data_IF_048786283427
#
_entry.id   IF_048786283427
#
_cell.length_a   1.000
_cell.length_b   1.000
_cell.length_c   1.000
_cell.angle_alpha   90.00
_cell.angle_beta   90.00
_cell.angle_gamma   90.00
#
_symmetry.space_group_name_H-M   'P 1'
#
loop_
_entity.id
_entity.type
_entity.pdbx_description
1 polymer ?
#
# COMPACT_ATOMS: atom_id res chain seq x y z
N UNK A 1 24.36 69.08 -15.13
CA UNK A 1 25.80 69.90 -15.89
C UNK A 1 26.62 68.96 -15.88
N UNK A 2 26.16 67.80 -16.45
CA UNK A 2 27.78 66.38 -16.34
C UNK A 2 27.96 65.83 -17.81
N UNK A 3 28.52 65.85 -18.66
CA UNK A 3 28.96 65.27 -19.46
C UNK A 3 29.09 64.01 -19.48
N UNK A 4 28.56 63.70 -20.92
CA UNK A 4 28.38 62.16 -20.92
C UNK A 4 29.25 61.80 -22.39
N UNK A 5 30.52 61.24 -21.78
CA UNK A 5 31.58 60.72 -22.98
C UNK A 5 31.23 59.26 -23.46
N UNK A 6 31.40 59.25 -24.78
CA UNK A 6 30.87 58.12 -25.17
C UNK A 6 32.64 57.76 -25.70
N UNK A 7 32.47 56.49 -25.49
CA UNK A 7 33.31 55.52 -25.36
C UNK A 7 33.61 54.78 -26.55
N UNK A 8 34.19 54.93 -27.72
CA UNK A 8 34.09 53.59 -28.94
C UNK A 8 35.26 52.64 -28.43
N UNK A 9 34.62 51.72 -28.30
CA UNK A 9 35.10 50.22 -28.51
C UNK A 9 36.12 49.89 -29.50
N UNK A 10 37.62 50.21 -29.35
CA UNK A 10 38.62 49.90 -30.34
C UNK A 10 38.77 48.49 -30.35
N UNK A 11 37.58 47.90 -31.51
CA UNK A 11 38.08 46.29 -32.31
C UNK A 11 39.46 46.22 -32.27
N UNK A 12 40.18 45.58 -31.47
CA UNK A 12 41.72 45.05 -31.79
C UNK A 12 41.28 44.05 -32.67
N UNK A 13 41.67 44.12 -34.28
CA UNK A 13 41.29 43.21 -35.03
C UNK A 13 42.67 42.18 -35.13
N UNK A 14 42.47 41.08 -33.89
CA UNK A 14 44.01 39.94 -33.89
C UNK A 14 43.37 39.28 -35.76
N UNK A 15 44.23 39.45 -36.27
CA UNK A 15 45.19 39.12 -37.45
C UNK A 15 45.46 38.02 -37.26
N UNK A 16 44.57 36.85 -36.90
CA UNK A 16 45.04 35.41 -37.23
C UNK A 16 45.24 34.82 -38.56
N UNK A 17 46.30 34.58 -38.44
CA UNK A 17 47.11 33.88 -39.78
C UNK A 17 46.24 32.89 -40.68
N UNK A 18 46.06 32.79 -42.00
CA UNK A 18 44.98 31.94 -42.31
C UNK A 18 45.75 30.42 -42.95
N UNK A 19 46.79 29.52 -42.19
CA UNK A 19 47.08 28.70 -41.81
C UNK A 19 46.67 27.28 -41.65
N UNK A 20 45.22 27.16 -41.96
CA UNK A 20 44.40 26.33 -41.27
C UNK A 20 43.12 26.04 -42.11
N UNK A 21 43.48 26.42 -43.42
CA UNK A 21 41.73 25.80 -44.38
C UNK A 21 42.22 25.18 -45.24
N UNK A 22 42.82 23.65 -45.02
CA UNK A 22 42.57 22.67 -45.56
C UNK A 22 42.42 21.04 -44.93
N UNK A 23 42.41 21.00 -43.40
CA UNK A 23 42.22 20.11 -42.73
C UNK A 23 40.99 19.98 -41.88
N UNK A 24 40.18 21.46 -42.61
CA UNK A 24 38.64 21.77 -41.78
C UNK A 24 37.79 20.36 -42.03
N UNK A 25 37.85 19.70 -43.48
CA UNK A 25 36.87 19.32 -43.53
C UNK A 25 37.40 17.48 -43.49
N UNK A 26 38.63 17.23 -43.32
CA UNK A 26 39.17 15.95 -42.72
C UNK A 26 38.58 15.70 -41.62
N UNK A 27 38.98 16.66 -40.60
CA UNK A 27 39.19 16.63 -38.49
C UNK A 27 37.43 16.40 -38.46
N UNK A 28 36.98 17.63 -39.23
CA UNK A 28 35.26 17.56 -38.90
C UNK A 28 34.55 16.01 -39.31
N UNK A 29 34.96 15.44 -40.61
CA UNK A 29 34.53 13.93 -40.87
C UNK A 29 34.82 13.02 -39.72
N UNK A 30 36.35 12.75 -39.39
CA UNK A 30 36.98 12.23 -38.38
C UNK A 30 35.93 12.62 -37.15
N UNK A 31 36.14 13.66 -36.60
CA UNK A 31 35.49 14.06 -35.30
C UNK A 31 33.29 13.88 -35.62
N UNK A 32 32.70 13.69 -36.77
CA UNK A 32 31.71 13.32 -36.79
C UNK A 32 31.55 11.76 -36.86
N UNK A 33 32.37 10.82 -37.43
CA UNK A 33 32.97 9.72 -37.30
C UNK A 33 32.75 8.92 -35.83
N UNK A 34 33.55 9.66 -35.13
CA UNK A 34 33.63 9.49 -34.23
C UNK A 34 32.59 9.84 -33.11
N UNK A 35 32.09 10.37 -32.95
CA UNK A 35 30.60 11.29 -32.25
C UNK A 35 29.80 9.96 -32.84
N UNK A 36 29.79 9.77 -33.89
CA UNK A 36 29.00 8.60 -34.26
C UNK A 36 28.91 7.11 -33.90
N UNK A 37 30.22 6.89 -33.69
CA UNK A 37 30.74 5.57 -33.23
C UNK A 37 30.61 5.57 -31.64
N UNK A 38 30.72 7.08 -30.96
CA UNK A 38 30.88 6.72 -29.84
C UNK A 38 29.33 6.52 -29.15
N UNK A 39 27.96 7.21 -30.14
CA UNK A 39 26.84 7.03 -29.73
C UNK A 39 26.19 6.14 -29.75
N UNK A 40 26.57 5.02 -31.41
CA UNK A 40 26.50 3.85 -31.88
C UNK A 40 26.21 2.53 -30.54
N UNK A 41 27.42 2.90 -29.59
CA UNK A 41 28.21 1.91 -28.76
C UNK A 41 27.49 2.23 -26.96
N UNK A 42 27.44 4.10 -26.69
CA UNK A 42 26.73 4.02 -25.54
C UNK A 42 25.51 4.09 -25.62
N UNK A 43 24.73 4.16 -26.68
CA UNK A 43 23.05 4.30 -26.73
C UNK A 43 22.60 2.43 -26.22
N UNK A 44 23.21 1.55 -27.12
CA UNK A 44 22.90 0.44 -26.84
C UNK A 44 23.03 -0.36 -25.49
N UNK A 45 24.68 0.29 -25.66
CA UNK A 45 24.61 -0.29 -23.83
C UNK A 45 24.19 0.55 -22.58
N UNK A 46 23.64 1.54 -23.21
CA UNK A 46 22.64 2.21 -21.58
C UNK A 46 21.29 1.51 -21.55
N UNK A 47 20.73 1.72 -23.17
CA UNK A 47 19.54 0.26 -23.34
C UNK A 47 19.32 -0.95 -22.77
N UNK A 48 20.71 -1.59 -23.08
CA UNK A 48 20.92 -2.98 -22.80
C UNK A 48 21.16 -3.31 -20.98
N UNK A 49 21.90 -1.62 -20.26
CA UNK A 49 21.50 -2.23 -18.92
C UNK A 49 20.22 -1.78 -18.39
N UNK A 50 19.80 -0.60 -18.96
CA UNK A 50 18.01 -0.37 -18.60
C UNK A 50 17.08 -1.89 -18.89
N UNK A 51 17.08 -2.36 -19.70
CA UNK A 51 17.18 -3.62 -20.05
C UNK A 51 17.01 -4.55 -19.25
N UNK A 52 18.51 -4.80 -18.83
CA UNK A 52 19.04 -6.25 -17.53
C UNK A 52 17.96 -5.65 -16.45
N UNK A 53 18.34 -4.58 -16.16
CA UNK A 53 17.84 -4.04 -14.64
C UNK A 53 15.97 -4.23 -14.36
N UNK A 54 15.50 -4.37 -15.50
CA UNK A 54 13.57 -4.22 -16.05
C UNK A 54 13.54 -5.63 -15.83
N UNK A 55 14.39 -6.43 -16.30
CA UNK A 55 14.19 -7.90 -16.47
C UNK A 55 14.68 -8.79 -15.53
N UNK A 56 15.52 -8.01 -14.33
CA UNK A 56 15.39 -8.89 -13.10
C UNK A 56 15.01 -8.70 -12.22
N UNK A 57 14.08 -7.17 -12.23
CA UNK A 57 13.05 -6.69 -11.75
C UNK A 57 11.89 -7.67 -11.46
N UNK A 58 11.91 -8.16 -12.92
CA UNK A 58 10.22 -8.52 -12.96
C UNK A 58 10.33 -9.90 -12.86
N UNK A 59 11.62 -10.87 -12.92
CA UNK A 59 11.53 -12.05 -12.54
C UNK A 59 11.53 -12.26 -11.03
N UNK A 60 12.16 -11.01 -10.34
CA UNK A 60 12.37 -11.05 -9.07
C UNK A 60 10.83 -10.70 -8.05
N UNK A 61 9.76 -10.15 -8.98
CA UNK A 61 8.57 -9.77 -8.59
C UNK A 61 7.81 -10.76 -8.94
N UNK A 62 7.74 -11.68 -9.53
CA UNK A 62 7.12 -12.50 -9.74
C UNK A 62 7.53 -13.54 -8.71
N UNK A 63 9.22 -13.34 -8.20
CA UNK A 63 8.99 -14.58 -6.60
C UNK A 63 8.48 -13.88 -5.89
N UNK A 64 8.39 -12.71 -5.44
CA UNK A 64 7.86 -12.09 -4.62
C UNK A 64 6.24 -12.04 -4.34
N UNK A 65 5.78 -12.11 -5.20
CA UNK A 65 3.96 -12.06 -5.55
C UNK A 65 4.07 -13.86 -5.75
N UNK A 66 4.75 -14.81 -6.17
CA UNK A 66 4.64 -15.98 -6.15
C UNK A 66 4.85 -16.57 -4.78
N UNK A 67 5.48 -16.18 -3.63
CA UNK A 67 6.00 -16.85 -2.34
C UNK A 67 4.85 -16.36 -1.77
N UNK A 68 4.02 -17.81 -1.66
CA UNK A 68 3.03 -17.73 -0.82
C UNK A 68 3.08 -18.07 0.83
N UNK A 69 4.55 -19.02 0.86
CA UNK A 69 5.24 -19.23 2.27
C UNK A 69 5.60 -17.92 2.71
N UNK A 70 5.84 -17.03 2.15
CA UNK A 70 6.10 -15.75 3.57
C UNK A 70 4.88 -14.85 3.99
N UNK A 71 3.80 -15.07 3.27
CA UNK A 71 2.38 -14.91 3.72
C UNK A 71 1.67 -15.92 4.47
N UNK A 72 1.91 -16.90 4.66
CA UNK A 72 1.89 -18.22 5.73
C UNK A 72 2.59 -17.68 6.90
N UNK A 73 4.12 -17.60 6.88
CA UNK A 73 5.02 -17.06 7.52
C UNK A 73 4.28 -16.09 8.50
N UNK A 74 4.17 -14.74 7.92
CA UNK A 74 3.76 -13.71 8.38
C UNK A 74 2.55 -14.37 8.92
N UNK A 75 1.62 -14.61 8.50
CA UNK A 75 0.08 -15.20 9.20
C UNK A 75 0.99 -16.25 10.77
N UNK A 76 1.39 -17.50 10.70
CA UNK A 76 2.04 -17.91 11.12
C UNK A 76 2.45 -16.79 12.70
N UNK A 77 3.66 -15.97 12.44
CA UNK A 77 4.37 -15.36 13.52
C UNK A 77 3.33 -14.30 14.16
N UNK A 78 2.27 -13.71 13.58
CA UNK A 78 1.60 -12.70 14.19
C UNK A 78 0.30 -13.31 15.27
N UNK A 79 -0.09 -14.69 14.88
CA UNK A 79 -1.07 -15.77 15.08
C UNK A 79 -0.28 -15.96 16.81
N UNK A 80 1.26 -16.57 16.58
CA UNK A 80 1.65 -17.51 17.65
C UNK A 80 2.70 -16.27 18.63
N UNK A 81 2.50 -15.00 17.87
CA UNK A 81 2.30 -13.54 19.12
C UNK A 81 1.79 -13.46 19.66
N UNK A 82 0.29 -13.38 19.26
CA UNK A 82 -0.96 -13.27 19.82
C UNK A 82 -1.57 -14.35 21.02
N UNK A 83 -1.03 -15.59 20.41
CA UNK A 83 -1.52 -16.58 21.33
C UNK A 83 -0.38 -16.46 22.35
N UNK A 84 0.74 -16.03 22.35
CA UNK A 84 1.86 -16.40 23.62
C UNK A 84 1.86 -15.00 24.57
N UNK A 85 1.46 -14.00 23.97
CA UNK A 85 0.34 -12.86 24.95
C UNK A 85 -0.66 -13.21 25.69
N UNK A 86 -1.55 -14.12 24.73
CA UNK A 86 -2.95 -14.68 25.75
C UNK A 86 -2.27 -15.39 26.44
N UNK A 87 -1.41 -16.57 26.68
CA UNK A 87 -1.12 -17.68 27.26
C UNK A 87 -0.11 -17.16 28.57
N UNK A 88 0.13 -15.93 28.14
CA UNK A 88 1.31 -15.32 29.42
C UNK A 88 0.38 -14.42 30.47
N UNK A 89 -0.48 -13.87 29.42
CA UNK A 89 -1.43 -12.98 29.95
C UNK A 89 -0.71 -11.37 30.50
N UNK A 90 -0.02 -10.97 29.14
CA UNK A 90 0.52 -10.03 28.80
C UNK A 90 -0.71 -9.33 27.73
N UNK A 91 -0.99 -8.14 27.99
CA UNK A 91 -1.36 -7.12 26.89
C UNK A 91 -0.36 -6.66 25.71
N UNK A 92 -1.00 -6.91 24.45
CA UNK A 92 -0.64 -6.92 23.45
C UNK A 92 -0.75 -5.10 23.20
N UNK A 93 0.75 -5.03 23.03
CA UNK A 93 1.08 -2.95 22.53
C UNK A 93 0.81 -2.75 21.34
N UNK A 94 -0.28 -4.09 20.36
CA UNK A 94 -0.20 -3.36 19.13
C UNK A 94 0.92 -3.50 18.24
N UNK A 95 0.46 -3.15 16.94
CA UNK A 95 1.65 -3.77 15.78
C UNK A 95 1.96 -2.79 15.01
N UNK A 96 3.02 -1.87 15.14
CA UNK A 96 3.73 -1.45 14.06
C UNK A 96 4.06 -1.57 12.93
N UNK A 97 5.06 -2.53 13.40
CA UNK A 97 5.76 -2.90 11.64
C UNK A 97 6.35 -4.20 12.27
N UNK A 98 6.20 -5.40 11.26
CA UNK A 98 6.84 -6.77 11.35
C UNK A 98 7.42 -6.85 10.30
N UNK A 99 8.64 -7.00 10.57
CA UNK A 99 10.13 -8.15 9.38
C UNK A 99 10.16 -9.07 9.55
N UNK A 100 9.89 -10.28 8.61
CA UNK A 100 10.06 -11.41 8.43
C UNK A 100 11.19 -11.71 8.05
N UNK A 101 12.59 -11.90 8.36
CA UNK A 101 13.70 -12.68 7.59
C UNK A 101 13.71 -13.91 7.91
N UNK A 102 14.51 -14.50 7.54
CA UNK A 102 15.03 -16.27 7.47
C UNK A 102 15.00 -16.43 8.42
N UNK A 103 15.85 -16.02 9.22
CA UNK A 103 16.43 -16.52 10.75
C UNK A 103 15.54 -15.95 12.15
N UNK A 104 15.02 -14.20 11.82
CA UNK A 104 14.40 -14.21 12.54
C UNK A 104 13.31 -13.35 12.00
N UNK A 105 12.42 -13.22 13.37
CA UNK A 105 11.18 -12.05 13.12
C UNK A 105 10.89 -10.87 13.78
N UNK A 106 11.18 -9.37 13.55
CA UNK A 106 11.11 -8.54 14.39
C UNK A 106 9.95 -7.67 14.40
N UNK A 107 9.57 -7.21 15.64
CA UNK A 107 7.86 -6.30 15.30
C UNK A 107 7.83 -4.95 16.66
N UNK A 108 8.43 -4.39 15.65
CA UNK A 108 8.04 -3.06 16.31
C UNK A 108 6.53 -2.88 16.68
N UNK A 109 6.91 -2.11 18.12
CA UNK A 109 5.62 -2.20 18.95
C UNK A 109 4.62 -0.33 18.55
N UNK A 110 3.84 -0.60 18.83
CA UNK A 110 3.34 0.82 19.00
C UNK A 110 3.31 1.18 20.63
N UNK A 111 3.12 0.29 21.30
CA UNK A 111 3.82 1.04 22.73
C UNK A 111 4.97 0.35 22.91
N UNK A 112 5.87 0.83 23.93
CA UNK A 112 7.14 0.22 24.64
C UNK A 112 6.75 -1.04 25.39
N UNK A 113 7.23 -1.99 25.45
CA UNK A 113 7.43 -2.82 26.75
C UNK A 113 8.21 -3.45 26.88
N UNK A 114 8.99 -4.18 28.52
CA UNK A 114 9.45 -4.90 28.35
C UNK A 114 9.49 -6.32 28.71
N UNK A 115 8.20 -6.92 28.60
CA UNK A 115 8.11 -7.47 29.51
C UNK A 115 7.67 -8.90 27.83
N UNK A 116 8.16 -9.17 26.61
CA UNK A 116 7.49 -10.02 25.79
C UNK A 116 7.17 -11.38 26.41
N UNK A 117 6.03 -11.91 25.65
CA UNK A 117 5.75 -13.45 26.17
C UNK A 117 6.72 -14.13 25.47
N UNK A 118 7.26 -15.09 26.09
CA UNK A 118 8.47 -16.42 24.99
C UNK A 118 7.63 -16.89 23.79
N UNK A 119 8.44 -17.23 22.72
CA UNK A 119 9.31 -17.39 22.54
C UNK A 119 10.11 -16.36 22.23
N UNK A 120 9.47 -14.80 22.53
CA UNK A 120 9.90 -13.32 22.11
C UNK A 120 10.92 -12.93 23.10
N UNK A 121 11.90 -12.17 22.63
CA UNK A 121 12.75 -10.86 23.17
C UNK A 121 12.67 -9.70 22.85
N UNK A 122 12.86 -8.84 23.88
CA UNK A 122 12.68 -7.44 23.64
C UNK A 122 13.59 -6.61 23.02
N UNK A 123 14.21 -5.69 22.87
CA UNK A 123 14.96 -4.51 22.78
C UNK A 123 15.46 -3.64 23.96
N UNK A 124 16.14 -3.55 24.14
CA UNK A 124 17.02 -2.66 25.35
C UNK A 124 15.66 -1.44 25.62
N UNK A 125 15.30 -1.01 24.60
CA UNK A 125 14.31 0.50 24.59
C UNK A 125 12.74 -0.58 24.60
N UNK A 126 13.01 -1.78 24.76
CA UNK A 126 11.03 -2.06 24.81
C UNK A 126 10.16 -1.94 23.87
N UNK A 127 10.94 -1.08 22.46
CA UNK A 127 10.19 -0.93 20.89
C UNK A 127 10.16 -1.92 19.95
N UNK A 128 10.74 -2.99 20.49
CA UNK A 128 10.60 -4.19 19.33
C UNK A 128 11.12 -5.48 20.03
N UNK A 129 10.34 -6.22 20.11
CA UNK A 129 10.11 -7.75 20.06
C UNK A 129 10.47 -8.77 19.01
N UNK A 130 11.46 -9.77 18.84
CA UNK A 130 12.30 -10.53 18.16
C UNK A 130 12.21 -11.97 19.10
N UNK A 131 12.22 -12.49 17.77
CA UNK A 131 12.17 -14.24 17.70
C UNK A 131 12.47 -15.02 16.86
N UNK A 132 13.42 -16.09 17.12
CA UNK A 132 14.10 -16.96 15.77
C UNK A 132 12.89 -17.46 15.18
N UNK A 133 12.94 -17.42 13.99
CA UNK A 133 12.26 -18.32 12.68
C UNK A 133 11.38 -20.07 13.45
N UNK A 134 12.65 -20.38 13.92
CA UNK A 134 12.30 -21.97 14.28
C UNK A 134 11.76 -21.73 15.20
N UNK A 135 12.15 -21.30 16.57
CA UNK A 135 11.20 -21.20 17.66
C UNK A 135 9.52 -21.04 17.43
N UNK A 136 9.19 -19.91 16.64
CA UNK A 136 7.62 -19.78 16.12
C UNK A 136 7.52 -20.83 15.31
N UNK A 137 7.95 -21.29 14.60
CA UNK A 137 7.75 -22.51 13.56
C UNK A 137 7.11 -23.71 14.53
N UNK A 138 7.48 -23.70 15.67
CA UNK A 138 7.36 -25.53 16.82
C UNK A 138 6.41 -24.55 17.41
N UNK A 139 5.82 -23.67 17.58
CA UNK A 139 4.48 -23.37 18.31
C UNK A 139 3.14 -23.78 17.49
N UNK A 140 2.22 -24.28 18.77
CA UNK A 140 1.11 -24.42 18.26
C UNK A 140 0.54 -23.62 17.42
N UNK A 141 0.17 -23.47 15.85
CA UNK A 141 -0.59 -22.73 15.40
C UNK A 141 -2.11 -22.46 15.82
N UNK A 142 -2.55 -21.16 16.63
CA UNK A 142 -4.62 -20.96 16.81
C UNK A 142 -4.79 -21.42 16.07
N UNK A 143 -6.10 -21.99 16.39
CA UNK A 143 -6.91 -21.88 15.66
C UNK A 143 -8.09 -20.62 14.88
N UNK A 144 -7.96 -19.77 16.10
CA UNK A 144 -8.81 -18.04 15.74
C UNK A 144 -7.75 -17.57 15.15
N UNK A 145 -8.92 -16.66 14.24
CA UNK A 145 -7.58 -15.28 13.73
C UNK A 145 -8.12 -14.12 14.39
N UNK A 146 -6.83 -13.20 14.69
CA UNK A 146 -6.97 -11.69 15.31
C UNK A 146 -7.62 -11.06 14.56
N UNK A 147 -8.43 -10.28 14.89
CA UNK A 147 -9.49 -9.26 14.42
C UNK A 147 -8.29 -8.51 14.66
N UNK A 148 -7.37 -7.89 15.56
CA UNK A 148 -6.48 -7.01 15.45
C UNK A 148 -5.57 -6.54 14.62
N UNK A 149 -5.46 -7.85 13.78
CA UNK A 149 -4.49 -8.14 12.40
C UNK A 149 -4.90 -7.76 10.90
N UNK A 150 -6.93 -7.36 10.81
CA UNK A 150 -7.35 -7.34 9.46
C UNK A 150 -6.65 -6.43 8.83
N UNK A 151 -6.00 -5.08 9.81
CA UNK A 151 -5.52 -3.91 8.25
C UNK A 151 -3.75 -4.01 8.05
N UNK A 152 -3.68 -5.46 8.62
CA UNK A 152 -1.60 -5.67 8.22
C UNK A 152 -1.50 -5.70 6.81
N UNK A 153 -0.25 -5.12 6.34
CA UNK A 153 -0.36 -5.15 5.05
C UNK A 153 0.97 -4.97 4.88
N UNK A 154 1.44 -6.30 3.68
CA UNK A 154 3.13 -5.95 3.00
C UNK A 154 3.31 -5.33 2.20
N UNK A 155 4.22 -3.99 2.92
CA UNK A 155 4.57 -2.87 1.45
C UNK A 155 5.18 -3.42 1.23
N UNK A 156 6.31 -4.68 1.19
CA UNK A 156 7.70 -4.62 0.08
C UNK A 156 8.53 -5.37 1.23
N UNK A 157 9.73 -5.54 0.09
CA UNK A 157 11.07 -6.04 1.33
C UNK A 157 12.08 -5.58 1.62
N UNK A 158 12.80 -5.29 2.20
CA UNK A 158 14.36 -4.63 2.81
C UNK A 158 15.19 -5.76 2.44
N UNK A 159 16.54 -5.62 2.79
CA UNK A 159 17.34 -6.19 3.23
C UNK A 159 17.25 -7.50 3.88
N UNK A 160 16.45 -7.35 5.15
CA UNK A 160 16.43 -7.87 6.51
C UNK A 160 15.12 -8.65 6.26
N UNK A 161 14.75 -8.47 5.36
CA UNK A 161 13.12 -9.66 5.02
C UNK A 161 11.90 -8.78 4.74
N UNK A 162 10.85 -8.84 4.50
CA UNK A 162 9.04 -8.95 4.25
C UNK A 162 8.99 -7.58 5.41
N UNK A 163 8.38 -6.54 4.74
CA UNK A 163 7.78 -5.58 5.71
C UNK A 163 6.73 -5.77 5.61
N UNK A 164 5.83 -6.22 6.87
CA UNK A 164 4.83 -5.66 7.20
C UNK A 164 4.49 -4.66 7.82
N UNK A 165 3.49 -3.93 8.09
CA UNK A 165 2.70 -2.87 8.39
C UNK A 165 1.09 -2.89 9.10
N UNK A 166 0.88 -2.67 10.36
CA UNK A 166 -0.34 -2.39 10.67
C UNK A 166 -1.35 -1.10 10.56
N UNK A 167 -1.87 -0.78 9.66
CA UNK A 167 -2.25 0.34 8.89
C UNK A 167 -2.97 0.50 10.05
N UNK A 168 -3.85 0.37 10.99
CA UNK A 168 -5.01 1.44 11.75
C UNK A 168 -3.87 1.49 13.33
N UNK A 169 -2.71 0.59 13.67
CA UNK A 169 -1.79 0.78 14.89
C UNK A 169 -1.04 2.44 14.48
N UNK A 170 -0.99 2.53 13.48
CA UNK A 170 -0.47 3.80 12.78
C UNK A 170 -1.15 5.27 13.30
N UNK A 171 -2.57 4.45 14.00
CA UNK A 171 -3.18 5.37 14.77
C UNK A 171 -3.50 6.85 13.95
N UNK A 172 -3.53 6.86 12.09
CA UNK A 172 -3.38 7.88 11.58
C UNK A 172 -3.21 7.43 10.03
N UNK A 173 -2.64 8.29 9.19
CA UNK A 173 -3.00 8.20 7.93
C UNK A 173 -1.42 7.85 7.64
N UNK A 174 -1.03 6.77 6.37
CA UNK A 174 -0.33 6.37 5.35
C UNK A 174 -0.72 7.34 4.61
N UNK A 175 0.65 8.13 4.28
CA UNK A 175 0.81 9.03 3.02
C UNK A 175 1.77 7.94 2.05
N UNK A 176 1.41 8.12 0.52
CA UNK A 176 1.97 7.76 -0.19
C UNK A 176 1.91 8.57 -1.50
N UNK A 177 3.66 9.36 -1.70
CA UNK A 177 3.55 10.09 -2.51
C UNK A 177 4.59 9.55 -3.75
N UNK A 178 4.95 11.03 -4.21
CA UNK A 178 5.93 9.95 -5.95
C UNK A 178 5.03 9.98 -6.90
N UNK A 179 5.70 8.91 -8.22
CA UNK A 179 5.06 9.39 -9.26
C UNK A 179 3.55 8.36 -9.31
N UNK A 180 2.22 8.60 -10.23
CA UNK A 180 1.04 8.24 -9.85
C UNK A 180 0.89 7.23 -10.24
N UNK A 181 1.41 6.85 -11.39
CA UNK A 181 1.40 5.41 -11.38
C UNK A 181 2.26 4.39 -10.73
N UNK A 182 3.11 4.82 -9.94
CA UNK A 182 4.00 4.09 -9.19
C UNK A 182 2.79 4.11 -8.02
N UNK A 183 2.15 5.17 -7.31
CA UNK A 183 1.29 5.17 -5.84
C UNK A 183 -0.04 4.28 -6.14
N UNK A 184 -0.57 4.22 -7.52
CA UNK A 184 -1.07 3.53 -7.82
C UNK A 184 -1.33 2.14 -8.01
N UNK A 185 0.05 1.75 -8.36
CA UNK A 185 0.60 0.09 -8.02
C UNK A 185 0.93 -0.16 -6.42
N UNK A 186 0.98 0.46 -5.69
CA UNK A 186 1.12 0.22 -4.49
C UNK A 186 -0.16 0.35 -3.81
N UNK A 187 -0.97 1.23 -3.91
CA UNK A 187 -2.51 0.79 -3.55
C UNK A 187 -3.30 -0.37 -4.01
N UNK A 188 -2.83 -0.82 -5.32
CA UNK A 188 -3.33 -1.91 -5.55
C UNK A 188 -2.77 -2.91 -5.11
N UNK A 189 -1.59 -3.23 -5.40
CA UNK A 189 -0.91 -4.09 -3.83
C UNK A 189 -1.36 -4.28 -2.70
N UNK A 190 -1.70 -2.72 -1.88
CA UNK A 190 -2.54 -3.30 -0.44
C UNK A 190 -3.78 -3.61 -0.63
N UNK A 191 -4.88 -3.36 -1.88
CA UNK A 191 -5.70 -4.01 -1.81
C UNK A 191 -5.98 -5.46 -2.41
N UNK A 192 -4.77 -5.67 -3.41
CA UNK A 192 -5.28 -6.88 -3.66
C UNK A 192 -4.85 -8.12 -2.31
N UNK A 193 -3.77 -7.69 -1.55
CA UNK A 193 -2.93 -8.20 -0.67
C UNK A 193 -4.22 -8.50 0.84
N UNK A 194 -5.31 -7.34 0.93
CA UNK A 194 -6.57 -6.89 1.47
C UNK A 194 -7.82 -8.08 1.42
N UNK A 195 -7.56 -8.14 0.18
CA UNK A 195 -8.46 -9.33 -0.04
C UNK A 195 -8.07 -10.81 -0.32
N UNK A 196 -6.81 -11.09 -0.56
CA UNK A 196 -6.17 -12.17 -0.70
C UNK A 196 -5.66 -13.18 0.44
N UNK A 197 -5.20 -12.03 1.64
CA UNK A 197 -5.06 -12.56 2.68
C UNK A 197 -5.49 -13.23 3.67
N UNK A 198 -5.07 -14.47 4.47
CA UNK A 198 -6.06 -15.20 5.39
C UNK A 198 -6.15 -14.03 6.53
N UNK A 199 -5.86 -13.38 7.13
CA UNK A 199 -6.13 -12.47 8.02
C UNK A 199 -7.03 -11.67 7.75
N UNK A 200 -6.81 -10.75 6.26
CA UNK A 200 -7.77 -9.65 5.94
C UNK A 200 -9.33 -10.17 5.59
N UNK A 201 -9.71 -11.29 5.86
CA UNK A 201 -10.53 -11.62 4.85
C UNK A 201 -12.05 -10.87 5.23
N UNK A 202 -12.14 -10.59 6.23
CA UNK A 202 -13.08 -9.57 6.77
C UNK A 202 -13.18 -7.97 6.87
N UNK A 203 -11.84 -7.74 6.04
CA UNK A 203 -11.61 -6.14 5.92
C UNK A 203 -12.08 -5.39 5.13
N UNK A 204 -13.23 -4.31 5.44
CA UNK A 204 -13.74 -3.65 4.30
C UNK A 204 -12.89 -3.15 3.55
N UNK A 205 -12.62 -2.82 2.21
CA UNK A 205 -12.04 -1.88 1.72
C UNK A 205 -12.49 -0.77 1.23
N UNK A 206 -12.79 0.54 1.16
CA UNK A 206 -13.40 1.43 0.33
C UNK A 206 -12.79 2.86 -0.30
N UNK A 207 -13.30 3.34 -1.21
CA UNK A 207 -12.19 4.25 -2.14
C UNK A 207 -12.84 5.24 -2.23
N UNK A 208 -11.67 6.36 -2.44
CA UNK A 208 -12.77 8.22 -2.27
C UNK A 208 -11.60 8.62 -3.73
N UNK A 209 -12.40 8.85 -4.76
CA UNK A 209 -11.76 9.28 -6.08
C UNK A 209 -10.55 8.44 -6.40
N UNK A 210 -10.91 7.12 -6.08
CA UNK A 210 -9.79 6.31 -6.81
C UNK A 210 -10.76 5.15 -7.61
N UNK A 211 -10.37 4.94 -8.97
CA UNK A 211 -11.17 4.50 -9.91
C UNK A 211 -11.31 2.97 -9.54
N UNK A 212 -12.25 1.86 -10.19
CA UNK A 212 -12.28 0.86 -10.69
C UNK A 212 -10.88 0.37 -11.36
N UNK A 213 -10.78 0.77 -12.09
CA UNK A 213 -9.65 0.47 -13.09
C UNK A 213 -8.24 0.69 -13.03
N UNK A 214 -8.48 1.67 -11.34
CA UNK A 214 -6.72 2.06 -10.91
C UNK A 214 -6.58 1.23 -10.50
N UNK A 215 -7.84 0.88 -8.72
CA UNK A 215 -7.63 -0.14 -7.67
C UNK A 215 -9.32 -0.98 -8.30
N UNK A 216 -9.06 -2.59 -8.33
CA UNK A 216 -10.50 -2.96 -8.31
C UNK A 216 -10.93 -3.70 -7.10
N UNK A 217 -10.50 -3.46 -6.50
CA UNK A 217 -11.29 -3.98 -5.01
C UNK A 217 -11.13 -2.67 -4.06
N UNK A 218 -13.24 -3.24 -3.46
CA UNK A 218 -13.39 -2.31 -2.42
C UNK A 218 -14.73 -1.27 -3.36
N UNK A 219 -15.49 -1.07 -2.29
CA UNK A 219 -16.19 -0.08 -3.08
C UNK A 219 -16.20 1.87 -2.96
N UNK A 220 -16.58 1.88 -3.86
CA UNK A 220 -16.09 3.21 -4.27
C UNK A 220 -17.95 4.28 -3.30
N UNK A 221 -17.03 4.96 -2.72
CA UNK A 221 -18.03 5.50 -2.30
C UNK A 221 -17.64 7.71 -2.43
N UNK A 222 -18.74 8.45 -1.92
CA UNK A 222 -18.23 9.37 -1.38
C UNK A 222 -17.80 9.96 -0.28
N UNK A 223 -16.60 11.18 -0.36
CA UNK A 223 -16.11 11.06 0.77
C UNK A 223 -16.62 11.47 2.02
N UNK A 224 -17.73 11.99 1.95
CA UNK A 224 -19.18 12.12 3.10
C UNK A 224 -19.71 10.79 3.44
N UNK A 225 -19.96 9.62 2.36
CA UNK A 225 -20.42 8.42 3.28
C UNK A 225 -19.37 7.73 3.89
N UNK A 226 -18.04 8.29 3.33
CA UNK A 226 -16.69 7.19 3.52
C UNK A 226 -16.49 7.64 5.01
N UNK A 227 -16.13 9.19 5.15
CA UNK A 227 -15.86 9.49 6.37
C UNK A 227 -16.99 8.75 7.68
N UNK A 228 -18.37 8.26 7.01
CA UNK A 228 -19.42 8.83 8.66
C UNK A 228 -19.36 7.33 8.33
N UNK A 229 -18.99 6.20 7.63
CA UNK A 229 -18.32 4.73 7.66
C UNK A 229 -17.36 4.53 9.16
N UNK A 230 -15.99 5.39 8.55
CA UNK A 230 -14.81 5.04 9.21
C UNK A 230 -15.21 6.14 10.75
N UNK A 231 -15.83 6.68 10.86
CA UNK A 231 -16.55 8.23 12.05
C UNK A 231 -17.17 6.61 12.82
N UNK A 232 -18.23 6.02 12.50
CA UNK A 232 -19.11 4.96 13.09
C UNK A 232 -18.15 3.96 13.71
N UNK A 233 -17.51 3.41 13.01
CA UNK A 233 -15.82 2.54 13.64
C UNK A 233 -16.97 1.09 13.77
N UNK A 234 -17.77 0.84 12.94
CA UNK A 234 -18.87 0.10 13.40
C UNK A 234 -17.80 -1.82 12.55
N UNK A 235 -17.04 -1.64 12.12
CA UNK A 235 -15.96 -2.33 11.71
C UNK A 235 -14.51 -2.33 11.44
N UNK A 236 -13.52 -2.98 11.18
CA UNK A 236 -12.08 -2.49 10.40
C UNK A 236 -12.49 -2.74 9.00
N UNK A 237 -11.53 -1.92 8.63
CA UNK A 237 -11.42 -1.62 7.37
C UNK A 237 -10.07 -0.35 6.58
N UNK A 238 -10.00 -0.49 5.51
CA UNK A 238 -9.16 0.48 5.11
C UNK A 238 -9.54 1.19 4.06
N UNK A 239 -9.04 2.54 3.80
CA UNK A 239 -9.88 3.47 3.16
C UNK A 239 -8.78 4.12 2.30
N UNK A 240 -9.15 4.28 1.18
CA UNK A 240 -8.19 4.32 -0.04
C UNK A 240 -7.96 6.13 -0.48
N UNK A 241 -7.87 7.35 -0.47
CA UNK A 241 -7.97 8.51 -0.85
C UNK A 241 -7.05 8.58 -1.86
N UNK A 242 -7.51 9.05 -2.99
CA UNK A 242 -7.15 9.88 -4.25
C UNK A 242 -6.28 11.06 -3.36
N UNK A 243 -6.80 12.12 -3.05
CA UNK A 243 -7.11 13.65 -2.57
C UNK A 243 -6.67 14.06 -1.22
N UNK A 244 -6.13 15.22 -0.54
CA UNK A 244 -6.24 15.19 0.73
C UNK A 244 -7.80 16.29 0.63
N UNK A 245 -8.14 15.54 1.88
CA UNK A 245 -9.65 15.76 2.32
C UNK A 245 -9.72 17.11 3.14
N UNK A 246 -10.60 18.40 2.84
CA UNK A 246 -10.73 19.43 3.27
C UNK A 246 -10.66 19.32 4.47
N UNK A 247 -10.10 20.72 5.16
CA UNK A 247 -9.60 21.06 6.83
C UNK A 247 -9.94 20.34 7.59
N UNK A 248 -11.28 20.54 7.67
CA UNK A 248 -12.28 19.84 8.45
C UNK A 248 -12.90 18.31 8.36
N UNK A 249 -12.73 17.88 7.45
CA UNK A 249 -12.76 16.46 6.46
C UNK A 249 -11.82 15.38 7.52
N UNK A 250 -10.80 16.46 7.10
CA UNK A 250 -9.12 15.57 7.82
C UNK A 250 -9.38 15.68 8.93
N UNK A 251 -9.68 16.67 10.09
CA UNK A 251 -9.86 17.07 11.76
C UNK A 251 -10.29 15.57 11.97
N UNK A 252 -11.73 15.46 11.42
CA UNK A 252 -12.55 14.88 11.87
C UNK A 252 -12.57 13.08 11.14
N UNK A 253 -11.82 12.59 10.45
CA UNK A 253 -10.69 11.64 9.91
C UNK A 253 -9.76 11.17 11.04
N UNK A 254 -8.85 11.86 11.18
CA UNK A 254 -7.85 12.00 12.35
C UNK A 254 -8.14 11.75 13.76
N UNK A 255 -9.47 12.28 14.42
CA UNK A 255 -10.12 12.34 15.30
C UNK A 255 -10.96 10.94 15.71
N UNK A 256 -11.32 10.59 14.20
CA UNK A 256 -12.00 8.76 14.42
C UNK A 256 -11.16 8.08 14.68
N UNK A 257 -9.64 7.97 13.85
CA UNK A 257 -8.44 7.39 13.43
C UNK A 257 -7.80 7.20 14.83
N UNK A 258 -7.32 8.01 15.90
CA UNK A 258 -7.05 8.02 17.12
C UNK A 258 -7.81 7.49 18.51
N UNK A 259 -9.29 6.65 18.05
CA UNK A 259 -9.66 6.11 19.16
C UNK A 259 -9.23 4.99 18.93
N UNK A 260 -9.18 4.30 20.21
CA UNK A 260 -8.33 2.85 20.47
C UNK A 260 -9.38 1.93 19.77
N UNK A 261 -10.87 2.17 19.67
CA UNK A 261 -11.92 1.21 19.08
C UNK A 261 -11.82 1.46 17.71
N UNK A 262 -10.88 2.37 17.10
CA UNK A 262 -11.07 2.51 15.63
C UNK A 262 -10.39 1.28 14.71
N UNK A 263 -10.95 0.54 14.20
CA UNK A 263 -9.81 -0.45 13.70
C UNK A 263 -9.52 0.26 11.92
N UNK A 264 -9.82 1.25 11.43
CA UNK A 264 -9.73 1.72 9.86
C UNK A 264 -7.89 2.30 10.27
N UNK A 265 -7.47 1.72 9.13
CA UNK A 265 -6.24 1.91 8.54
C UNK A 265 -6.98 3.04 7.02
N UNK A 266 -5.90 4.48 7.13
CA UNK A 266 -6.48 4.92 6.25
C UNK A 266 -4.89 5.08 4.88
N UNK A 267 -4.85 5.09 3.71
CA UNK A 267 -3.79 5.00 2.50
C UNK A 267 -3.97 6.44 1.97
N UNK A 268 -3.48 7.54 1.62
CA UNK A 268 -3.60 8.82 1.18
C UNK A 268 -2.61 9.07 0.09
N UNK A 269 -3.48 8.77 -1.19
CA UNK A 269 -2.39 8.68 -2.48
C UNK A 269 -1.27 10.54 -3.06
N UNK A 270 -1.07 10.77 -2.14
CA UNK A 270 -0.69 12.25 -2.11
C UNK A 270 -0.06 12.49 -0.74
N UNK A 271 1.32 13.51 -1.28
CA UNK A 271 1.80 14.38 -0.16
C UNK A 271 1.03 14.84 1.18
N UNK A 272 1.20 14.91 2.32
CA UNK A 272 0.84 15.70 2.90
C UNK A 272 1.40 15.46 4.34
N UNK A 273 1.86 16.82 4.94
CA UNK A 273 2.90 16.85 6.37
C UNK A 273 2.20 16.94 7.29
N UNK A 274 0.82 16.61 7.61
CA UNK A 274 -0.09 15.72 8.87
C UNK A 274 0.33 14.06 8.66
N UNK A 275 0.47 13.36 7.57
CA UNK A 275 0.30 12.49 7.74
C UNK A 275 1.40 11.71 8.93
N UNK A 276 1.03 10.53 9.35
CA UNK A 276 1.99 9.69 10.54
C UNK A 276 3.44 9.32 9.77
N UNK A 277 3.60 8.32 8.51
CA UNK A 277 4.24 8.19 7.87
C UNK A 277 3.71 8.49 6.53
N UNK A 278 5.06 9.13 5.80
CA UNK A 278 5.42 9.67 4.23
C UNK A 278 5.98 9.01 3.67
N UNK A 279 5.47 7.71 2.53
CA UNK A 279 6.29 7.06 1.71
C UNK A 279 6.25 7.70 0.43
N UNK A 280 7.40 7.57 -0.32
CA UNK A 280 7.60 7.81 -1.67
C UNK A 280 7.77 7.01 -2.67
N UNK A 281 6.62 6.26 -3.45
CA UNK A 281 6.67 5.51 -4.35
C UNK A 281 7.61 6.34 -5.80
N UNK A 282 8.36 5.23 -5.91
CA UNK A 282 9.52 5.42 -7.08
C UNK A 282 9.18 4.52 -8.40
N UNK A 283 9.11 5.05 -9.75
CA UNK A 283 8.93 4.10 -10.60
C UNK A 283 9.73 3.04 -10.94
N UNK A 284 10.95 2.72 -10.03
CA UNK A 284 11.99 1.58 -9.94
C UNK A 284 11.22 0.36 -9.58
N UNK A 285 10.16 0.61 -9.00
CA UNK A 285 10.01 -0.32 -7.79
C UNK A 285 10.24 0.09 -6.45
N UNK A 286 10.71 1.41 -5.61
CA UNK A 286 11.24 1.11 -4.78
C UNK A 286 10.42 2.36 -3.79
N UNK A 287 9.91 2.19 -2.42
CA UNK A 287 9.21 2.68 -1.90
C UNK A 287 10.23 3.30 -0.30
N UNK A 288 10.41 4.47 -0.55
CA UNK A 288 11.17 5.21 0.73
C UNK A 288 10.74 6.05 1.89
N UNK A 289 10.64 5.75 3.26
CA UNK A 289 10.62 6.14 3.89
C UNK A 289 10.91 6.19 5.48
N UNK A 290 11.07 7.17 5.91
CA UNK A 290 12.00 7.81 7.24
C UNK A 290 11.25 5.85 8.44
N UNK A 291 9.98 5.52 8.27
CA UNK A 291 9.70 4.98 9.19
C UNK A 291 10.18 3.40 9.04
N UNK A 292 10.53 3.20 7.62
CA UNK A 292 10.40 2.47 7.30
C UNK A 292 11.67 1.88 6.15
N UNK A 293 12.35 2.58 5.85
CA UNK A 293 13.66 2.70 5.16
C UNK A 293 13.57 2.83 3.64
N UNK A 294 14.16 2.01 2.90
CA UNK A 294 14.15 1.37 1.49
C UNK A 294 13.96 0.54 1.46
N UNK A 295 12.20 -0.02 1.27
CA UNK A 295 11.55 -0.94 0.61
C UNK A 295 11.41 -1.25 -0.74
N UNK A 296 11.82 -2.77 -1.11
CA UNK A 296 11.43 -2.91 -2.64
C UNK A 296 9.80 -3.50 -2.61
N UNK A 297 9.23 -2.73 -3.55
CA UNK A 297 8.06 -3.54 -4.19
C UNK A 297 7.50 -3.40 -5.38
N UNK A 298 7.03 -4.53 -6.09
CA UNK A 298 6.62 -4.37 -7.55
C UNK A 298 5.59 -4.65 -8.00
N UNK A 299 5.25 -4.06 -9.11
CA UNK A 299 3.54 -4.32 -9.91
C UNK A 299 3.99 -4.43 -11.22
N UNK A 300 4.00 -5.52 -11.63
CA UNK A 300 4.18 -6.40 -13.08
C UNK A 300 3.15 -5.06 -14.05
N UNK A 301 2.05 -4.44 -13.38
CA UNK A 301 1.04 -3.70 -13.90
C UNK A 301 2.35 -2.45 -14.41
N UNK A 302 3.50 -2.01 -13.56
CA UNK A 302 4.24 -0.93 -14.46
C UNK A 302 4.87 -1.28 -15.71
N UNK A 303 5.39 -1.97 -15.48
CA UNK A 303 6.27 -2.70 -17.19
C UNK A 303 4.89 -3.21 -17.94
N UNK A 304 3.93 -2.99 -18.28
CA UNK A 304 3.16 -3.55 -19.03
C UNK A 304 2.54 -2.53 -19.97
N UNK A 305 2.98 -1.32 -19.32
CA UNK A 305 1.68 -0.13 -20.50
C UNK A 305 2.87 0.70 -21.59
N UNK A 306 3.96 0.19 -22.03
CA UNK A 306 4.47 0.30 -23.38
C UNK A 306 3.27 -1.22 -24.01
N UNK A 307 2.03 -0.27 -24.37
CA UNK A 307 1.67 -1.08 -25.19
C UNK A 307 2.15 -1.91 -26.42
N UNK A 308 2.45 -2.95 -26.54
CA UNK A 308 2.12 -3.90 -27.02
C UNK A 308 0.99 -3.67 -27.97
N UNK A 309 1.12 -3.27 -29.13
CA UNK A 309 -0.24 -2.53 -29.80
C UNK A 309 -0.65 -4.04 -30.47
N UNK A 310 -1.56 -4.66 -29.73
CA UNK A 310 -1.97 -6.12 -30.49
C UNK A 310 -2.49 -5.57 -32.00
N UNK A 311 -1.31 -6.44 -32.73
CA UNK A 311 -1.71 -6.06 -34.05
C UNK A 311 -3.49 -6.06 -34.85
N UNK A 312 -3.93 -5.41 -34.93
CA UNK A 312 -5.18 -4.73 -35.89
C UNK A 312 -5.49 -6.04 -36.52
N UNK A 313 -5.50 -7.18 -36.10
CA UNK A 313 -5.94 -8.33 -37.15
C UNK A 313 -5.81 -9.62 -37.48
N UNK A 314 -6.10 -10.09 -35.81
CA UNK A 314 -6.54 -11.36 -34.90
C UNK A 314 -8.03 -11.05 -35.42
N UNK A 315 -8.62 -12.39 -36.12
CA UNK A 315 -10.07 -12.54 -36.17
C UNK A 315 -10.76 -13.27 -35.13
N UNK A 316 -11.46 -12.58 -35.03
CA UNK A 316 -12.94 -12.79 -34.03
C UNK A 316 -12.87 -14.47 -34.27
N UNK A 317 -12.73 -15.49 -33.13
CA UNK A 317 -13.95 -16.48 -33.26
C UNK A 317 -14.69 -16.48 -33.37
N UNK A 318 -15.77 -17.08 -34.00
CA UNK A 318 -16.79 -17.08 -34.96
C UNK A 318 -17.34 -17.27 -33.47
N UNK A 319 -18.80 -16.56 -32.97
CA UNK A 319 -19.54 -17.38 -31.60
C UNK A 319 -20.52 -18.55 -32.45
N UNK A 320 -20.09 -19.36 -32.35
CA UNK A 320 -21.17 -20.78 -32.32
C UNK A 320 -20.99 -22.06 -31.54
N UNK A 321 -21.57 -21.74 -30.89
CA UNK A 321 -21.91 -23.29 -30.22
C UNK A 321 -21.51 -23.00 -28.59
N UNK A 322 -22.40 -22.00 -27.94
CA UNK A 322 -22.61 -22.00 -26.85
C UNK A 322 -23.35 -23.61 -26.19
N UNK A 323 -23.27 -24.53 -25.73
CA UNK A 323 -24.06 -25.59 -25.47
C UNK A 323 -25.24 -25.06 -24.57
N UNK A 324 -26.15 -25.22 -24.53
CA UNK A 324 -27.55 -25.15 -24.02
C UNK A 324 -27.02 -25.87 -22.49
N UNK A 325 -27.72 -24.71 -21.53
CA UNK A 325 -27.47 -25.31 -19.90
C UNK A 325 -28.68 -26.55 -20.03
N UNK A 326 -28.06 -27.68 -19.42
CA UNK A 326 -29.47 -28.58 -19.06
C UNK A 326 -30.54 -28.23 -17.69
N UNK A 327 -31.59 -28.60 -18.27
CA UNK A 327 -32.50 -28.43 -17.46
C UNK A 327 -32.72 -29.40 -16.26
N UNK A 328 -32.56 -28.25 -14.76
CA UNK A 328 -32.41 -28.92 -13.45
C UNK A 328 -33.88 -29.14 -13.23
N UNK A 329 -33.85 -30.49 -13.14
CA UNK A 329 -35.34 -31.33 -12.80
C UNK A 329 -35.80 -30.92 -11.63
N UNK A 330 -37.69 -30.55 -11.22
CA UNK A 330 -37.71 -29.62 -10.29
C UNK A 330 -37.85 -30.68 -9.23
N UNK A 331 -37.38 -30.71 -8.28
CA UNK A 331 -37.77 -31.51 -6.61
C UNK A 331 -39.31 -31.26 -5.86
N UNK A 332 -39.87 -32.15 -5.60
CA UNK A 332 -41.14 -32.32 -4.88
C UNK A 332 -41.30 -32.04 -3.64
N UNK A 333 -41.87 -30.92 -3.36
CA UNK A 333 -41.97 -29.94 -2.41
C UNK A 333 -42.77 -31.28 -1.12
N UNK A 334 -42.11 -31.49 0.28
CA UNK A 334 -43.03 -32.04 1.26
C UNK A 334 -43.78 -31.80 1.95
N UNK A 335 -44.37 -31.79 2.60
CA UNK A 335 -45.97 -31.52 3.24
C UNK A 335 -45.41 -31.38 4.38
N UNK A 336 -45.64 -30.28 4.96
CA UNK A 336 -46.15 -30.15 6.75
C UNK A 336 -45.00 -29.34 7.59
N UNK A 337 -45.07 -28.59 8.32
CA UNK A 337 -44.88 -28.11 9.23
C UNK A 337 -45.57 -26.92 9.57
N UNK A 338 -46.89 -26.51 10.08
CA UNK A 338 -47.21 -25.37 10.62
C UNK A 338 -46.42 -24.22 11.73
N UNK A 339 -47.00 -23.23 11.65
CA UNK A 339 -46.11 -22.19 11.99
C UNK A 339 -46.93 -22.08 13.58
N UNK A 340 -46.23 -21.93 14.56
CA UNK A 340 -46.46 -21.31 15.81
C UNK A 340 -47.23 -20.31 16.14
N UNK A 341 -48.22 -19.82 16.77
CA UNK A 341 -48.83 -18.88 16.42
C UNK A 341 -48.63 -17.67 17.77
N UNK A 342 -48.40 -16.14 17.28
CA UNK A 342 -47.85 -15.27 17.58
C UNK A 342 -48.80 -14.65 18.23
N UNK A 343 -49.14 -14.80 19.60
CA UNK A 343 -49.74 -13.94 20.67
C UNK A 343 -49.38 -12.45 20.43
N UNK A 344 -50.17 -11.56 20.13
CA UNK A 344 -50.31 -10.15 20.80
C UNK A 344 -50.61 -10.11 21.95
N UNK A 345 -49.97 -9.60 22.87
CA UNK A 345 -49.92 -9.15 24.03
C UNK A 345 -49.45 -7.03 23.61
N UNK A 346 -51.38 -6.28 23.75
CA UNK A 346 -50.78 -5.15 23.86
C UNK A 346 -51.03 -4.52 24.84
N UNK A 347 -50.38 -3.73 25.68
CA UNK A 347 -50.17 -3.51 27.02
C UNK A 347 -50.03 -2.05 27.13
N UNK A 348 -50.97 -0.66 27.06
CA UNK A 348 -51.19 0.20 27.54
C UNK A 348 -50.16 0.23 28.69
N UNK A 349 -49.95 1.32 28.49
CA UNK A 349 -49.18 2.15 30.03
C UNK A 349 -48.59 3.54 30.08
N UNK A 350 -49.21 4.91 30.09
CA UNK A 350 -48.02 5.64 30.62
C UNK A 350 -47.94 6.49 30.46
N UNK A 351 -48.22 7.27 30.69
CA UNK A 351 -47.54 9.11 30.34
C UNK A 351 -46.42 9.77 31.62
N UNK A 352 -46.03 10.46 32.15
CA UNK A 352 -45.71 11.45 32.97
C UNK A 352 -44.26 12.54 32.41
N UNK A 353 -44.78 13.47 33.11
CA UNK A 353 -44.66 14.79 32.91
C UNK A 353 -43.28 15.33 32.98
N UNK A 354 -42.46 16.03 32.26
CA UNK A 354 -41.38 16.90 32.89
C UNK A 354 -41.91 18.01 34.12
N UNK A 355 -40.75 18.38 35.29
CA UNK A 355 -41.21 18.58 36.66
C UNK A 355 -39.52 19.19 36.84
N UNK A 356 -39.43 20.38 36.99
CA UNK A 356 -38.92 21.44 37.56
C UNK A 356 -37.35 21.49 38.31
N UNK A 357 -36.95 22.53 37.46
CA UNK A 357 -35.52 23.26 38.00
C UNK A 357 -35.71 23.53 39.52
N UNK A 358 -34.68 22.98 40.18
CA UNK A 358 -34.64 24.49 41.09
C UNK A 358 -33.39 24.76 41.54
N UNK A 359 -33.35 25.98 41.35
CA UNK A 359 -32.48 27.20 41.69
C UNK A 359 -31.98 27.01 43.65
N UNK A 360 -30.95 26.73 43.64
CA UNK A 360 -30.42 27.60 45.09
C UNK A 360 -28.94 28.33 44.35
N UNK A 361 -29.35 29.45 45.52
CA UNK A 361 -27.93 30.19 45.93
C UNK A 361 -26.62 30.26 45.43
#
# INVERSE_FOLDING_TARGET
MTVVGAVTPTALAVDLPPMLEPFGDLALTVAVLLTVAVLAFTIPVWVASRRVVKVEAVAWADDVRGDPSATWAADRALRVLLASCEREHVVFPGLARVVVGSERIDVDLVTPTVAPPAPWSTSRDGRRWSAPVELVQLEALPARRPEGLATVVALGSSAEGRVLVGLHALHGVLGIDGDRSARLAVARRIADQLATSPWSRSTAVLRVGVRDDEVAAGALLSLDDALDVVVTGASSGVLFLSEVPSASAWTALRSALERPENGWGVVLLAHHDQVRWQLTARRDGTLVGDAVGELRWVDVALNGHDAVAVPAGLPRPAAEGAPSSPSVPSLPVAPGTAPAGRRRDASRGGATRPGDAVATR
#
